data_IF_169587089959
#
_entry.id   IF_169587089959
#
_cell.length_a   1.000
_cell.length_b   1.000
_cell.length_c   1.000
_cell.angle_alpha   90.00
_cell.angle_beta   90.00
_cell.angle_gamma   90.00
#
_symmetry.space_group_name_H-M   'P 1'
#
loop_
_entity.id
_entity.type
_entity.pdbx_description
1 polymer ?
#
# COMPACT_ATOMS: atom_id res chain seq x y z
N UNK A 1 -30.34 -9.50 -8.38
CA UNK A 1 -30.56 -8.44 -8.72
C UNK A 1 -29.63 -7.91 -9.27
N UNK A 2 -28.58 -7.84 -10.28
CA UNK A 2 -27.33 -7.32 -10.61
C UNK A 2 -27.01 -5.77 -10.64
N UNK A 3 -26.78 -5.47 -9.41
CA UNK A 3 -26.12 -4.09 -9.18
C UNK A 3 -24.96 -4.11 -9.69
N UNK A 4 -24.41 -2.70 -10.57
CA UNK A 4 -22.57 -2.93 -10.59
C UNK A 4 -21.83 -2.89 -9.01
N UNK A 5 -21.22 -3.30 -8.90
CA UNK A 5 -20.74 -4.20 -7.62
C UNK A 5 -20.12 -2.87 -7.23
N UNK A 6 -19.44 -1.65 -8.44
CA UNK A 6 -18.56 -0.52 -7.66
C UNK A 6 -19.58 0.59 -8.42
N UNK A 7 -19.41 1.99 -7.91
CA UNK A 7 -20.36 3.14 -8.25
C UNK A 7 -19.27 4.00 -9.56
N UNK A 8 -19.91 4.27 -10.60
CA UNK A 8 -18.93 5.03 -11.82
C UNK A 8 -18.78 6.62 -11.01
N UNK A 9 -17.55 6.85 -10.25
CA UNK A 9 -17.23 7.98 -9.55
C UNK A 9 -16.92 8.69 -11.35
N UNK A 10 -17.34 10.24 -11.15
CA UNK A 10 -17.29 11.12 -12.17
C UNK A 10 -15.78 11.45 -12.24
N UNK A 11 -15.84 11.74 -13.90
CA UNK A 11 -14.53 12.33 -14.33
C UNK A 11 -13.88 13.34 -13.80
N UNK A 12 -12.50 13.05 -13.29
CA UNK A 12 -11.65 14.07 -12.36
C UNK A 12 -10.82 14.46 -13.41
N UNK A 13 -10.72 16.52 -13.60
CA UNK A 13 -9.91 16.91 -14.26
C UNK A 13 -8.37 16.68 -13.51
N UNK A 14 -8.02 16.20 -14.59
CA UNK A 14 -6.40 15.84 -13.87
C UNK A 14 -5.62 17.30 -14.49
N UNK A 15 -5.00 17.85 -13.52
CA UNK A 15 -3.66 19.07 -13.88
C UNK A 15 -2.61 18.12 -13.74
N UNK A 16 -1.09 18.62 -14.73
CA UNK A 16 -0.25 18.34 -14.56
C UNK A 16 0.38 19.48 -13.21
N UNK A 17 1.26 18.25 -12.30
CA UNK A 17 1.52 18.68 -11.31
C UNK A 17 3.34 19.46 -11.85
N UNK A 18 3.82 18.57 -12.37
CA UNK A 18 5.38 17.94 -12.72
C UNK A 18 5.28 17.09 -13.93
N UNK A 19 5.95 17.49 -14.93
CA UNK A 19 6.34 16.76 -16.23
C UNK A 19 6.73 15.04 -15.75
N UNK A 20 7.95 14.24 -16.76
CA UNK A 20 8.42 13.04 -16.30
C UNK A 20 9.72 13.53 -15.55
N UNK A 21 9.20 12.94 -14.10
CA UNK A 21 10.08 12.48 -13.46
C UNK A 21 9.92 10.58 -13.34
N UNK A 22 11.12 10.67 -12.92
CA UNK A 22 11.19 8.98 -12.66
C UNK A 22 10.75 8.48 -11.40
N UNK A 23 9.71 8.91 -11.08
CA UNK A 23 8.70 8.39 -9.69
C UNK A 23 8.42 7.01 -9.58
N UNK A 24 8.93 6.45 -9.00
CA UNK A 24 8.41 4.91 -8.61
C UNK A 24 7.35 5.04 -7.10
N UNK A 25 7.42 5.55 -6.58
CA UNK A 25 6.56 5.84 -5.02
C UNK A 25 6.38 7.64 -4.69
N UNK A 26 5.57 8.06 -4.80
CA UNK A 26 5.23 9.24 -4.12
C UNK A 26 4.67 9.18 -2.73
N UNK A 27 4.25 10.43 -1.85
CA UNK A 27 3.73 10.49 -0.82
C UNK A 27 3.44 11.94 -0.97
N UNK A 28 2.38 12.14 -0.12
CA UNK A 28 1.79 13.76 -0.10
C UNK A 28 0.92 14.33 0.95
N UNK A 29 2.24 15.43 1.44
CA UNK A 29 1.79 15.81 2.73
C UNK A 29 1.58 17.55 2.67
N UNK A 30 0.92 17.74 3.46
CA UNK A 30 0.14 18.93 3.38
C UNK A 30 0.33 19.68 1.74
N UNK A 31 -0.49 18.80 0.61
CA UNK A 31 -0.31 19.36 -0.69
C UNK A 31 0.67 19.21 -1.43
N UNK A 32 1.94 19.46 -0.73
CA UNK A 32 3.44 18.62 -1.28
C UNK A 32 3.66 17.28 -1.64
N UNK A 33 4.11 17.20 -2.55
CA UNK A 33 4.63 15.86 -3.36
C UNK A 33 5.95 15.40 -3.02
N UNK A 34 5.99 14.72 -2.26
CA UNK A 34 6.90 14.09 -2.48
C UNK A 34 7.81 12.35 -3.31
N UNK A 35 8.46 12.74 -3.99
CA UNK A 35 8.63 11.52 -4.93
C UNK A 35 9.89 11.31 -4.94
N UNK A 36 10.15 9.61 -4.67
CA UNK A 36 10.92 9.00 -4.79
C UNK A 36 11.15 8.42 -5.90
N UNK A 37 12.53 8.90 -6.39
CA UNK A 37 12.97 7.93 -8.05
C UNK A 37 13.62 6.61 -7.85
N UNK A 38 13.67 6.12 -9.12
CA UNK A 38 14.26 4.75 -9.25
C UNK A 38 15.68 4.95 -8.62
N UNK A 39 16.35 6.29 -8.44
CA UNK A 39 17.89 6.27 -8.07
C UNK A 39 17.48 6.44 -6.81
N UNK A 40 16.78 5.91 -5.53
CA UNK A 40 16.66 6.45 -4.68
C UNK A 40 17.05 7.81 -3.90
N UNK A 41 16.17 8.54 -4.90
CA UNK A 41 16.28 10.15 -4.80
C UNK A 41 15.07 10.45 -4.41
N UNK A 42 15.14 11.34 -3.16
CA UNK A 42 13.84 11.85 -2.68
C UNK A 42 13.65 13.44 -3.10
N UNK A 43 12.13 13.78 -3.77
CA UNK A 43 12.38 14.88 -4.53
C UNK A 43 11.04 15.65 -3.78
N UNK A 44 11.75 16.68 -3.25
CA UNK A 44 10.16 17.62 -3.22
C UNK A 44 9.70 18.36 -4.34
N UNK A 45 8.58 18.03 -5.23
CA UNK A 45 8.49 18.02 -6.61
C UNK A 45 7.69 20.07 -5.99
N UNK A 46 7.35 20.31 -5.31
CA UNK A 46 7.01 21.96 -5.16
C UNK A 46 8.41 23.09 -5.35
N UNK A 47 9.47 22.71 -4.20
CA UNK A 47 10.60 23.18 -4.06
C UNK A 47 11.99 22.68 -5.57
N UNK A 48 11.69 21.65 -5.77
CA UNK A 48 12.73 20.66 -6.61
C UNK A 48 14.03 20.19 -5.67
N UNK A 49 13.66 20.91 -4.48
CA UNK A 49 14.82 20.05 -3.57
C UNK A 49 15.17 18.51 -3.78
N UNK A 50 16.56 18.14 -3.70
CA UNK A 50 16.73 16.73 -3.92
C UNK A 50 16.95 15.62 -2.74
N UNK A 51 17.14 14.73 -2.81
CA UNK A 51 17.75 14.11 -0.79
C UNK A 51 18.05 13.03 -1.45
N UNK A 52 19.51 12.80 -1.67
CA UNK A 52 20.17 11.09 -2.55
C UNK A 52 20.11 10.49 -1.43
N UNK A 53 19.59 9.12 -1.31
CA UNK A 53 19.87 8.27 -0.44
C UNK A 53 20.82 7.02 -0.66
N UNK A 54 21.53 6.42 0.16
CA UNK A 54 22.20 5.18 -0.39
C UNK A 54 21.63 3.77 0.12
N UNK A 55 21.19 3.30 -0.35
CA UNK A 55 20.42 1.31 -0.96
C UNK A 55 19.10 1.74 -1.16
N UNK A 56 18.32 0.59 -1.52
CA UNK A 56 17.31 0.19 -2.33
C UNK A 56 16.30 0.31 -1.57
N UNK A 57 15.55 1.43 -1.13
CA UNK A 57 13.92 2.05 -0.31
C UNK A 57 13.37 1.15 -0.99
N UNK A 58 12.75 0.53 -0.26
CA UNK A 58 11.39 -0.03 -0.43
C UNK A 58 10.14 0.14 -0.31
N UNK A 59 10.40 1.48 0.73
CA UNK A 59 8.91 1.79 1.19
C UNK A 59 8.67 3.16 1.49
N UNK A 60 7.91 4.49 1.02
CA UNK A 60 7.88 5.36 2.09
C UNK A 60 6.51 5.60 2.40
N UNK A 61 6.62 5.96 3.12
CA UNK A 61 5.46 6.78 4.30
C UNK A 61 5.14 7.95 4.91
N UNK A 62 4.20 8.36 5.52
CA UNK A 62 4.20 9.79 6.32
C UNK A 62 3.63 9.52 7.54
N UNK A 63 3.65 10.33 8.29
CA UNK A 63 3.23 9.95 9.88
C UNK A 63 3.82 11.56 10.65
N UNK A 64 2.73 12.39 11.01
CA UNK A 64 2.86 13.74 10.80
C UNK A 64 3.55 14.39 9.83
N UNK A 65 4.78 15.35 10.38
CA UNK A 65 5.79 15.66 9.55
C UNK A 65 6.75 15.23 8.98
N UNK A 66 7.02 13.64 9.47
CA UNK A 66 7.66 12.92 9.00
C UNK A 66 7.74 12.34 7.62
N UNK A 67 8.44 11.89 7.34
CA UNK A 67 9.01 10.83 5.76
C UNK A 67 9.57 9.77 6.48
N UNK A 68 9.04 8.74 6.24
CA UNK A 68 9.70 7.26 6.56
C UNK A 68 10.17 6.88 5.78
N UNK A 69 11.29 6.71 5.29
CA UNK A 69 11.99 5.64 4.09
C UNK A 69 12.74 4.35 4.91
N UNK A 70 12.30 3.37 3.91
CA UNK A 70 12.49 1.74 4.59
C UNK A 70 12.63 1.15 3.80
N UNK A 71 14.18 0.72 4.02
CA UNK A 71 15.07 0.10 3.25
C UNK A 71 14.73 -1.38 3.25
N UNK A 72 15.50 -2.11 2.22
CA UNK A 72 15.24 -3.48 1.92
C UNK A 72 15.88 -4.27 2.90
N UNK A 73 17.64 -3.36 3.27
CA UNK A 73 18.17 -3.77 4.15
C UNK A 73 18.06 -3.55 5.69
N UNK A 74 16.75 -3.57 6.10
CA UNK A 74 15.96 -3.13 7.19
C UNK A 74 16.30 -2.03 7.55
N UNK A 75 17.54 -0.87 7.61
CA UNK A 75 17.38 0.32 7.73
C UNK A 75 16.42 0.99 7.60
N UNK A 76 15.84 2.05 8.14
CA UNK A 76 14.67 2.99 8.25
C UNK A 76 15.36 4.38 8.51
N UNK A 77 15.08 5.28 7.44
CA UNK A 77 15.22 6.67 7.81
C UNK A 77 14.32 7.54 7.76
N UNK A 78 14.34 8.83 8.94
CA UNK A 78 13.59 9.54 9.39
C UNK A 78 13.68 10.50 8.82
N UNK A 79 12.80 11.71 7.76
CA UNK A 79 13.47 12.77 6.96
C UNK A 79 12.13 13.70 7.90
N UNK A 80 12.58 15.05 8.18
CA UNK A 80 11.64 15.69 8.83
C UNK A 80 11.78 17.08 7.72
N UNK A 81 10.03 16.92 7.11
CA UNK A 81 10.01 17.86 6.19
C UNK A 81 9.78 19.34 6.52
N UNK A 82 9.87 19.59 7.74
CA UNK A 82 10.05 20.68 8.32
C UNK A 82 11.44 21.15 8.53
N UNK A 83 11.81 20.72 8.66
CA UNK A 83 13.24 20.85 9.51
C UNK A 83 14.48 20.48 8.05
N UNK A 84 13.95 19.72 7.04
CA UNK A 84 14.77 19.10 5.82
C UNK A 84 15.86 18.57 6.46
N UNK A 85 15.88 17.86 7.35
CA UNK A 85 17.04 16.89 7.66
C UNK A 85 16.70 15.41 7.86
N UNK A 86 17.41 14.85 7.99
CA UNK A 86 17.21 13.07 8.73
C UNK A 86 17.77 13.31 10.28
N UNK A 87 16.47 12.86 10.88
CA UNK A 87 16.71 13.22 12.36
C UNK A 87 17.03 12.01 12.83
N UNK A 88 16.33 10.69 11.98
CA UNK A 88 16.87 9.24 13.25
C UNK A 88 17.34 8.57 11.77
N UNK A 89 18.23 7.12 12.03
CA UNK A 89 18.92 6.58 11.44
C UNK A 89 18.78 5.14 12.17
N UNK A 90 17.58 4.20 12.11
CA UNK A 90 17.83 3.18 12.89
C UNK A 90 18.05 1.67 11.92
N UNK A 91 19.14 1.05 12.49
CA UNK A 91 19.51 -0.45 12.14
C UNK A 91 17.50 -1.12 12.23
N UNK A 92 17.43 -2.00 11.50
CA UNK A 92 15.94 -2.16 11.42
C UNK A 92 16.15 -3.95 12.28
N UNK A 93 15.28 -4.73 11.70
CA UNK A 93 15.25 -6.30 11.79
C UNK A 93 16.27 -6.93 11.54
N UNK A 94 17.06 -8.20 12.21
CA UNK A 94 17.50 -8.94 11.35
C UNK A 94 16.89 -9.75 10.44
N UNK A 95 17.97 -8.97 8.92
CA UNK A 95 17.12 -9.47 7.80
C UNK A 95 16.69 -9.04 6.96
N UNK A 96 16.38 -8.98 5.34
CA UNK A 96 16.02 -7.82 4.54
C UNK A 96 13.98 -7.77 4.73
N UNK A 97 13.67 -6.60 4.69
CA UNK A 97 11.89 -6.46 4.65
C UNK A 97 11.62 -7.01 3.22
N UNK A 98 10.12 -7.56 3.26
CA UNK A 98 9.85 -7.68 2.00
C UNK A 98 8.99 -6.85 1.45
N UNK A 99 8.24 -6.32 2.76
CA UNK A 99 7.07 -5.72 2.51
C UNK A 99 6.97 -4.69 3.67
N UNK A 100 6.98 -2.81 3.54
CA UNK A 100 6.42 -2.24 4.51
C UNK A 100 5.26 -1.77 4.46
N UNK A 101 4.31 -1.43 5.84
CA UNK A 101 3.40 -0.56 5.87
C UNK A 101 3.25 0.63 7.27
N UNK A 102 3.18 1.58 6.36
CA UNK A 102 3.43 2.63 7.35
C UNK A 102 2.40 3.47 7.43
N UNK A 103 1.26 3.20 8.97
CA UNK A 103 0.07 4.30 8.75
C UNK A 103 0.07 5.06 9.85
N UNK A 104 -1.23 5.76 10.44
CA UNK A 104 -1.77 6.13 11.46
C UNK A 104 -1.29 5.57 12.90
N UNK A 105 -1.18 4.34 12.85
CA UNK A 105 -0.96 3.24 14.22
C UNK A 105 0.52 3.11 14.18
N UNK A 106 1.53 3.08 13.47
CA UNK A 106 2.81 2.57 12.93
C UNK A 106 3.35 2.05 11.88
N UNK A 107 4.51 1.42 12.51
CA UNK A 107 5.21 0.86 11.16
C UNK A 107 5.21 -0.79 11.44
N UNK A 108 4.49 -0.99 10.16
CA UNK A 108 4.63 -2.67 10.22
C UNK A 108 5.70 -3.87 9.09
N UNK A 109 6.17 -4.68 9.37
CA UNK A 109 6.93 -5.38 8.19
C UNK A 109 6.51 -6.70 8.26
N UNK A 110 6.87 -7.35 6.84
CA UNK A 110 7.31 -8.06 6.62
C UNK A 110 8.50 -8.58 6.19
N UNK A 111 9.32 -9.79 6.88
CA UNK A 111 10.60 -9.89 6.67
C UNK A 111 10.78 -11.03 5.31
N UNK A 112 12.07 -11.50 5.06
CA UNK A 112 12.48 -12.78 3.96
C UNK A 112 12.00 -13.71 4.53
N UNK A 113 12.12 -14.23 5.91
CA UNK A 113 11.93 -15.24 6.38
C UNK A 113 10.03 -15.30 6.84
N UNK A 114 9.29 -14.47 6.58
CA UNK A 114 8.25 -14.63 6.55
C UNK A 114 7.63 -14.26 7.85
N UNK A 115 8.41 -13.91 8.80
CA UNK A 115 7.86 -13.01 9.91
C UNK A 115 7.46 -11.63 9.89
N UNK A 116 6.37 -11.26 10.63
CA UNK A 116 5.64 -9.93 10.89
C UNK A 116 6.27 -9.14 12.21
N UNK A 117 6.84 -7.97 12.01
CA UNK A 117 7.40 -7.00 13.16
C UNK A 117 6.63 -5.73 13.10
N UNK A 118 6.39 -5.55 14.11
CA UNK A 118 5.79 -3.98 13.98
C UNK A 118 6.27 -2.68 15.09
N UNK A 119 6.50 -1.96 14.90
CA UNK A 119 6.74 -1.00 15.82
C UNK A 119 6.10 0.47 15.76
N UNK A 120 5.88 1.21 16.89
CA UNK A 120 5.09 2.44 16.71
C UNK A 120 5.93 3.60 16.78
N UNK A 121 5.35 5.07 16.09
CA UNK A 121 6.49 6.09 15.87
C UNK A 121 7.55 6.72 17.14
N UNK A 122 6.74 6.16 18.11
CA UNK A 122 7.46 6.80 19.71
C UNK A 122 8.45 5.36 20.20
N UNK A 123 8.13 4.83 20.07
CA UNK A 123 9.10 3.54 20.16
C UNK A 123 9.28 2.74 19.18
N UNK A 124 10.25 3.37 18.54
CA UNK A 124 10.92 3.31 16.80
C UNK A 124 11.87 1.60 17.33
N UNK A 125 11.32 0.78 18.45
CA UNK A 125 12.04 -0.48 18.93
C UNK A 125 10.56 -1.56 17.97
N UNK A 126 11.21 -2.67 17.48
CA UNK A 126 10.46 -3.47 16.74
C UNK A 126 10.85 -5.01 17.86
N UNK A 127 9.00 -5.41 17.59
CA UNK A 127 8.75 -6.18 18.27
C UNK A 127 7.97 -7.02 17.24
N UNK A 128 8.68 -8.47 17.60
CA UNK A 128 8.41 -9.71 16.50
C UNK A 128 6.94 -9.98 17.14
N UNK A 129 5.64 -10.31 16.30
CA UNK A 129 4.44 -10.49 16.24
C UNK A 129 4.51 -12.13 16.73
N UNK A 130 4.61 -12.74 17.97
CA UNK A 130 4.91 -13.81 18.38
C UNK A 130 3.95 -14.82 18.15
N UNK A 131 2.39 -14.19 17.95
CA UNK A 131 0.99 -14.13 18.52
C UNK A 131 0.53 -14.68 16.50
N UNK A 132 1.37 -14.34 15.34
CA UNK A 132 1.31 -14.88 14.01
C UNK A 132 2.19 -15.75 14.03
N UNK A 133 2.98 -16.54 14.48
CA UNK A 133 3.45 -17.65 14.39
C UNK A 133 2.73 -18.93 15.06
N UNK A 134 2.17 -18.77 15.76
CA UNK A 134 1.78 -19.83 16.36
C UNK A 134 0.19 -20.53 15.91
N UNK A 135 0.46 -20.14 14.55
CA UNK A 135 -1.00 -21.48 13.85
C UNK A 135 -0.66 -22.46 13.16
N UNK A 136 -0.96 -23.74 14.09
CA UNK A 136 -0.68 -25.58 13.07
C UNK A 136 0.28 -25.50 12.80
N UNK A 137 1.37 -25.93 14.19
CA UNK A 137 2.22 -27.29 13.91
C UNK A 137 3.26 -26.84 12.79
N UNK A 138 3.03 -26.49 11.78
CA UNK A 138 3.97 -25.79 10.69
C UNK A 138 4.05 -24.44 10.38
N UNK A 139 4.94 -23.65 10.44
CA UNK A 139 5.04 -22.14 10.24
C UNK A 139 4.64 -21.90 8.80
N UNK A 140 3.21 -21.63 8.34
CA UNK A 140 2.97 -20.88 6.96
C UNK A 140 3.55 -19.70 6.96
N UNK A 141 4.45 -20.02 6.07
CA UNK A 141 5.58 -18.52 5.56
C UNK A 141 4.87 -17.18 5.40
N UNK A 142 4.04 -16.04 5.77
CA UNK A 142 3.91 -15.04 5.43
C UNK A 142 4.02 -14.39 3.93
N UNK A 143 3.23 -14.34 3.25
CA UNK A 143 3.14 -13.85 1.44
C UNK A 143 3.41 -12.43 1.55
N UNK A 144 2.31 -12.32 2.25
CA UNK A 144 1.32 -11.07 1.91
C UNK A 144 0.55 -10.46 3.24
N UNK A 145 0.47 -9.41 3.59
CA UNK A 145 0.08 -8.51 4.80
C UNK A 145 -0.54 -6.84 4.69
N UNK A 146 -1.95 -6.80 5.30
CA UNK A 146 -2.23 -4.90 5.30
C UNK A 146 -2.76 -5.17 6.91
N UNK A 147 -2.39 -3.75 7.24
CA UNK A 147 -3.24 -3.26 8.59
C UNK A 147 -4.38 -2.50 8.19
N UNK A 148 -5.16 -2.73 9.41
CA UNK A 148 -6.62 -1.96 9.01
C UNK A 148 -7.15 -1.69 10.59
N UNK A 149 -7.51 -0.76 11.18
CA UNK A 149 -7.40 -0.27 12.64
C UNK A 149 -6.16 -0.45 13.09
N UNK A 150 -6.66 -1.74 14.30
CA UNK A 150 -5.59 -1.90 14.94
C UNK A 150 -5.55 -4.10 14.98
N UNK A 151 -6.37 -4.40 13.37
CA UNK A 151 -6.31 -5.82 13.11
C UNK A 151 -5.41 -5.36 12.01
N UNK A 152 -4.43 -6.88 11.78
CA UNK A 152 -3.27 -7.55 10.89
C UNK A 152 -4.31 -8.35 9.88
N UNK A 153 -4.34 -8.22 8.87
CA UNK A 153 -4.85 -9.24 7.63
C UNK A 153 -3.59 -10.18 7.13
N UNK A 154 -3.59 -11.02 6.67
CA UNK A 154 -2.09 -11.96 6.35
C UNK A 154 -2.50 -12.99 5.76
N UNK A 155 -1.87 -13.37 4.49
CA UNK A 155 -1.76 -14.48 3.84
C UNK A 155 -0.55 -15.24 4.04
N UNK A 156 -0.83 -16.40 3.69
CA UNK A 156 0.03 -17.67 3.43
C UNK A 156 0.20 -17.99 2.00
N UNK A 157 1.37 -19.34 1.57
CA UNK A 157 1.59 -19.53 0.39
C UNK A 157 0.43 -20.48 -0.24
N UNK A 158 -0.19 -20.47 1.08
CA UNK A 158 -1.39 -22.00 0.32
C UNK A 158 -2.86 -21.03 0.04
N UNK A 159 -2.43 -19.40 -0.01
CA UNK A 159 -3.76 -19.03 -0.06
C UNK A 159 -4.83 -18.90 0.71
N UNK A 160 -3.97 -19.46 1.98
CA UNK A 160 -5.18 -19.01 3.48
C UNK A 160 -5.24 -17.60 3.97
N UNK A 161 -6.11 -16.56 3.91
CA UNK A 161 -6.08 -15.18 4.31
C UNK A 161 -6.42 -15.22 6.07
N UNK A 162 -6.07 -14.63 6.54
CA UNK A 162 -5.89 -14.74 8.56
C UNK A 162 -6.19 -13.20 8.72
N UNK A 163 -6.95 -13.38 10.04
CA UNK A 163 -6.86 -11.97 10.75
C UNK A 163 -6.54 -12.05 12.21
N UNK A 164 -5.81 -11.62 12.48
CA UNK A 164 -5.59 -11.49 13.93
C UNK A 164 -5.15 -13.38 14.45
N UNK A 165 -4.35 -13.97 13.69
CA UNK A 165 -4.24 -15.29 14.25
C UNK A 165 -5.18 -16.54 13.59
N UNK A 166 -6.50 -15.83 13.04
CA UNK A 166 -7.89 -16.36 13.03
C UNK A 166 -8.20 -16.35 11.93
N UNK A 167 -8.12 -17.94 10.94
CA UNK A 167 -8.33 -18.18 9.96
C UNK A 167 -9.61 -18.03 9.40
N UNK A 168 -9.28 -16.92 7.87
CA UNK A 168 -10.61 -15.75 7.62
C UNK A 168 -11.10 -16.36 6.28
N UNK A 169 -10.55 -17.09 5.26
CA UNK A 169 -10.87 -17.45 4.04
C UNK A 169 -9.62 -18.09 3.41
N UNK A 170 -10.18 -19.47 2.62
CA UNK A 170 -9.04 -20.23 2.03
C UNK A 170 -9.69 -19.80 0.24
N UNK A 171 -8.76 -18.92 -0.10
CA UNK A 171 -8.50 -18.92 -1.67
C UNK A 171 -7.71 -20.23 -2.32
N UNK A 172 -8.39 -19.76 -3.33
CA UNK A 172 -7.97 -21.34 -4.24
C UNK A 172 -6.47 -21.26 -5.16
N UNK A 173 -5.97 -19.85 -4.75
CA UNK A 173 -4.41 -19.52 -5.41
C UNK A 173 -3.77 -18.75 -4.56
N UNK A 174 -2.48 -18.05 -4.81
CA UNK A 174 -1.80 -17.73 -3.84
C UNK A 174 -2.44 -15.68 -4.03
N UNK A 175 -2.09 -15.08 -3.23
CA UNK A 175 -2.75 -13.84 -2.95
C UNK A 175 -2.38 -12.34 -3.13
N UNK A 176 -2.11 -12.38 -4.36
CA UNK A 176 -1.38 -10.93 -4.76
C UNK A 176 -1.48 -8.96 -3.90
N UNK A 177 -3.13 -9.02 -3.44
CA UNK A 177 -3.62 -8.17 -2.58
C UNK A 177 -4.99 -8.33 -1.70
N UNK A 178 -4.83 -8.20 -0.66
CA UNK A 178 -5.79 -7.81 0.42
C UNK A 178 -6.11 -6.56 0.68
N UNK A 179 -7.56 -6.32 0.88
CA UNK A 179 -8.05 -4.89 1.38
C UNK A 179 -9.37 -5.21 2.12
N UNK A 180 -8.61 -5.38 3.81
CA UNK A 180 -10.35 -5.09 4.64
C UNK A 180 -11.22 -3.99 4.38
N UNK A 181 -12.21 -3.61 4.14
CA UNK A 181 -13.09 -2.46 4.18
C UNK A 181 -14.86 -3.16 4.91
N UNK A 182 -14.59 -2.17 5.71
CA UNK A 182 -15.69 -2.48 6.75
C UNK A 182 -16.27 -3.76 6.89
N UNK A 183 -17.31 -4.35 6.42
CA UNK A 183 -17.82 -6.10 6.69
C UNK A 183 -17.27 -6.39 5.41
N UNK A 184 -16.73 -6.00 4.73
CA UNK A 184 -15.71 -6.77 3.56
C UNK A 184 -14.35 -7.15 3.38
N UNK A 185 -13.79 -7.91 2.70
CA UNK A 185 -12.84 -8.12 2.46
C UNK A 185 -12.25 -8.15 0.68
N UNK A 186 -11.91 -7.77 0.34
CA UNK A 186 -11.34 -7.82 -0.95
C UNK A 186 -10.13 -8.73 -1.24
N UNK A 187 -10.23 -9.57 -2.02
CA UNK A 187 -8.82 -9.88 -2.30
C UNK A 187 -9.04 -10.21 -3.88
N UNK A 188 -7.54 -10.17 -4.40
CA UNK A 188 -6.81 -10.41 -5.31
C UNK A 188 -5.99 -11.81 -5.70
N UNK A 189 -6.28 -12.32 -6.28
CA UNK A 189 -5.34 -13.62 -6.46
C UNK A 189 -4.15 -13.37 -7.26
N UNK A 190 -3.50 -14.04 -7.80
CA UNK A 190 -2.24 -13.67 -8.30
C UNK A 190 -2.79 -14.24 -10.12
N UNK A 191 -3.60 -15.09 -10.31
CA UNK A 191 -4.66 -15.47 -11.43
C UNK A 191 -5.57 -14.70 -11.55
N UNK A 192 -5.24 -13.00 -11.08
CA UNK A 192 -5.80 -11.68 -11.89
C UNK A 192 -7.37 -12.42 -11.39
N UNK A 193 -8.03 -13.25 -10.27
CA UNK A 193 -9.06 -12.98 -9.82
C UNK A 193 -9.59 -12.04 -8.72
N UNK A 194 -10.48 -11.25 -8.79
CA UNK A 194 -10.96 -10.27 -7.86
C UNK A 194 -12.19 -10.73 -7.38
N UNK A 195 -12.34 -11.29 -5.68
CA UNK A 195 -12.91 -11.32 -5.28
C UNK A 195 -13.73 -10.55 -3.96
N UNK A 196 -15.11 -10.58 -3.61
CA UNK A 196 -15.37 -9.88 -2.69
C UNK A 196 -16.22 -10.41 -1.58
N UNK A 197 -15.47 -10.71 -0.44
CA UNK A 197 -15.82 -11.74 0.64
C UNK A 197 -16.99 -10.57 1.80
N UNK A 198 -17.94 -11.51 2.31
CA UNK A 198 -18.89 -11.10 3.12
C UNK A 198 -17.76 -11.64 4.75
N UNK A 199 -17.00 -10.78 5.31
CA UNK A 199 -16.42 -10.68 6.54
C UNK A 199 -17.31 -11.17 8.14
N UNK A 200 -18.34 -11.19 7.60
CA UNK A 200 -19.35 -11.31 8.84
C UNK A 200 -20.06 -12.62 8.80
N UNK A 201 -20.35 -13.42 7.68
CA UNK A 201 -20.99 -13.79 7.12
C UNK A 201 -20.26 -15.36 6.35
N UNK A 202 -19.03 -14.88 6.57
CA UNK A 202 -18.06 -15.74 5.85
C UNK A 202 -18.06 -16.64 4.72
N UNK A 203 -18.79 -15.49 3.58
CA UNK A 203 -19.18 -16.03 2.46
C UNK A 203 -18.41 -15.42 1.35
N UNK A 204 -18.57 -15.53 0.02
CA UNK A 204 -18.07 -14.95 -1.35
C UNK A 204 -19.26 -14.65 -1.59
N UNK A 205 -19.04 -13.05 -1.79
CA UNK A 205 -20.32 -12.19 -2.15
C UNK A 205 -20.17 -12.05 -4.07
N UNK A 206 -19.04 -11.93 -4.70
CA UNK A 206 -18.44 -11.24 -5.47
C UNK A 206 -17.46 -12.36 -6.12
N UNK A 207 -16.82 -12.79 -7.69
CA UNK A 207 -16.26 -12.85 -8.15
C UNK A 207 -15.90 -12.43 -9.65
N UNK A 208 -14.61 -12.57 -9.90
CA UNK A 208 -14.58 -11.99 -11.37
C UNK A 208 -13.19 -11.67 -11.35
N UNK A 209 -13.07 -12.09 -13.43
CA UNK A 209 -11.73 -12.56 -13.49
C UNK A 209 -11.27 -10.96 -14.20
N UNK A 210 -10.32 -10.57 -13.92
CA UNK A 210 -10.02 -8.94 -14.44
C UNK A 210 -8.42 -9.02 -15.26
N UNK A 211 -8.59 -9.59 -16.07
CA UNK A 211 -6.90 -9.84 -16.97
C UNK A 211 -6.51 -8.68 -17.08
N UNK A 212 -4.87 -9.03 -17.09
CA UNK A 212 -4.24 -7.52 -16.91
C UNK A 212 -4.16 -6.62 -16.09
N UNK A 213 -4.78 -7.20 -14.51
CA UNK A 213 -4.80 -6.19 -13.65
C UNK A 213 -3.44 -5.66 -12.64
N UNK A 214 -3.18 -4.59 -12.77
CA UNK A 214 -2.14 -4.32 -11.94
C UNK A 214 -2.59 -3.36 -10.27
N UNK A 215 -1.93 -3.75 -9.41
CA UNK A 215 -1.78 -2.69 -8.02
C UNK A 215 -1.69 -1.43 -8.15
N UNK A 216 -1.87 -0.41 -8.43
CA UNK A 216 -1.50 0.75 -8.57
C UNK A 216 -1.89 1.41 -7.51
N UNK A 217 -1.91 1.34 -6.53
CA UNK A 217 -1.88 2.35 -5.06
C UNK A 217 -2.26 0.95 -4.06
N UNK A 218 -2.87 1.86 -2.91
CA UNK A 218 -3.07 1.65 -1.64
C UNK A 218 -4.38 1.27 -1.46
N UNK A 219 -4.71 0.03 -2.45
CA UNK A 219 -5.97 -1.04 -2.29
C UNK A 219 -6.73 -0.32 -3.73
N UNK A 220 -5.58 0.04 -4.42
CA UNK A 220 -6.33 0.45 -6.06
C UNK A 220 -6.23 -0.60 -7.09
N UNK A 221 -7.00 -1.01 -8.04
CA UNK A 221 -6.30 -1.67 -8.95
C UNK A 221 -6.59 -1.18 -9.67
N UNK A 222 -5.97 -1.63 -10.81
CA UNK A 222 -6.05 -0.67 -12.23
C UNK A 222 -6.13 -1.80 -13.57
N UNK A 223 -6.65 -1.32 -14.12
CA UNK A 223 -7.31 -2.48 -15.53
C UNK A 223 -7.83 -1.20 -17.10
N UNK A 224 -7.39 -1.01 -17.69
CA UNK A 224 -7.56 -0.68 -18.83
C UNK A 224 -8.17 0.83 -19.47
N UNK A 225 -7.24 1.68 -18.75
CA UNK A 225 -7.88 3.22 -18.07
C UNK A 225 -8.73 3.14 -16.81
N UNK A 226 -9.19 2.30 -16.15
CA UNK A 226 -9.66 1.98 -15.00
C UNK A 226 -9.26 2.16 -14.02
N UNK A 227 -9.46 2.80 -13.12
CA UNK A 227 -8.87 2.23 -11.62
C UNK A 227 -10.11 1.65 -10.78
N UNK A 228 -10.05 0.88 -10.10
CA UNK A 228 -11.26 0.30 -8.98
C UNK A 228 -10.41 1.06 -7.41
N UNK A 229 -11.21 1.57 -7.14
CA UNK A 229 -10.70 1.82 -5.19
C UNK A 229 -11.86 0.72 -4.42
N UNK A 230 -10.70 0.03 -3.98
CA UNK A 230 -11.81 -1.36 -2.97
C UNK A 230 -12.12 -0.75 -1.78
N UNK A 231 -11.86 0.08 -1.21
CA UNK A 231 -11.75 1.11 -0.04
C UNK A 231 -12.82 2.08 0.23
N UNK A 232 -13.42 2.53 -1.20
CA UNK A 232 -14.48 3.21 -1.65
C UNK A 232 -14.99 2.80 -2.12
N UNK A 233 -15.07 1.78 -2.59
CA UNK A 233 -16.36 0.43 -3.70
C UNK A 233 -16.32 1.60 -5.18
N UNK A 234 -15.66 2.24 -5.30
CA UNK A 234 -15.82 3.42 -7.09
C UNK A 234 -14.96 3.05 -8.01
N UNK A 235 -15.20 2.82 -9.38
CA UNK A 235 -14.75 2.48 -10.44
C UNK A 235 -14.54 4.32 -11.12
N UNK A 236 -13.18 4.01 -11.66
CA UNK A 236 -12.94 6.09 -11.98
C UNK A 236 -12.27 5.72 -13.16
N UNK A 237 -12.35 6.85 -14.58
CA UNK A 237 -11.14 6.60 -15.49
C UNK A 237 -10.22 7.34 -14.78
N UNK A 238 -8.91 6.27 -15.89
CA UNK A 238 -7.72 7.18 -15.23
C UNK A 238 -6.91 7.11 -16.53
N UNK A 239 -5.59 8.04 -16.76
CA UNK A 239 -4.68 7.14 -18.30
C UNK A 239 -3.92 5.66 -17.89
N UNK A 240 -3.89 5.24 -19.12
CA UNK A 240 -4.31 3.86 -19.55
C UNK A 240 -2.62 3.89 -18.98
N UNK A 241 -1.58 4.31 -18.76
CA UNK A 241 -0.19 4.35 -18.09
C UNK A 241 0.04 4.50 -16.53
N UNK A 242 -1.47 5.04 -16.02
CA UNK A 242 -0.91 4.99 -14.65
C UNK A 242 -0.37 3.77 -14.34
N UNK A 243 0.34 4.56 -13.34
CA UNK A 243 1.66 3.59 -12.66
C UNK A 243 0.85 3.39 -10.88
N UNK A 244 0.83 4.63 -10.47
CA UNK A 244 0.39 4.75 -8.80
C UNK A 244 -0.88 6.02 -8.69
N UNK A 245 -1.41 5.97 -8.24
CA UNK A 245 -2.53 6.45 -7.21
C UNK A 245 -2.29 6.53 -5.85
N UNK A 246 -2.49 7.84 -5.48
CA UNK A 246 -2.16 8.30 -3.98
C UNK A 246 -3.90 8.86 -3.85
N UNK A 247 -4.39 8.90 -2.52
CA UNK A 247 -5.35 9.80 -1.88
C UNK A 247 -4.81 10.53 -0.90
N UNK A 248 -5.01 12.26 -1.28
CA UNK A 248 -4.68 13.08 0.41
C UNK A 248 -6.24 13.58 -0.10
N UNK A 249 -6.96 13.75 1.31
CA UNK A 249 -7.88 14.28 1.71
C UNK A 249 -9.17 13.98 0.81
N UNK A 250 -9.35 15.19 -0.26
CA UNK A 250 -10.68 15.32 -1.34
C UNK A 250 -9.73 15.08 -2.87
N UNK A 251 -8.24 15.01 -2.71
CA UNK A 251 -7.33 15.25 -3.93
C UNK A 251 -6.84 13.90 -4.38
N UNK A 252 -6.92 13.70 -5.46
CA UNK A 252 -6.11 12.23 -6.16
C UNK A 252 -4.84 12.70 -6.72
N UNK A 253 -4.22 11.95 -6.71
CA UNK A 253 -2.37 12.01 -7.14
C UNK A 253 -2.56 10.62 -8.26
N UNK A 254 -1.95 11.35 -9.51
CA UNK A 254 -1.76 10.15 -10.15
C UNK A 254 -0.44 10.60 -10.94
N UNK A 255 0.54 8.65 -11.13
CA UNK A 255 2.04 8.98 -11.22
C UNK A 255 1.63 8.04 -13.02
N UNK A 256 2.24 8.58 -14.22
CA UNK A 256 2.10 7.99 -15.31
C UNK A 256 3.16 8.02 -15.94
N UNK A 257 3.54 7.89 -17.13
CA UNK A 257 4.86 7.87 -17.85
C UNK A 257 5.24 9.40 -18.16
N UNK A 258 4.28 10.29 -18.27
CA UNK A 258 4.23 11.64 -18.34
C UNK A 258 4.56 12.74 -17.59
N UNK A 259 3.88 12.35 -16.01
CA UNK A 259 4.64 12.64 -14.98
C UNK A 259 3.59 12.62 -14.04
N UNK A 260 3.07 13.49 -12.92
CA UNK A 260 2.52 13.48 -11.57
C UNK A 260 1.31 14.47 -11.86
N UNK A 261 0.04 13.98 -12.19
CA UNK A 261 -1.10 14.63 -12.09
C UNK A 261 -1.73 14.96 -10.56
N UNK A 262 -2.67 15.92 -10.59
CA UNK A 262 -3.75 16.13 -9.45
C UNK A 262 -5.08 16.04 -9.93
N UNK A 263 -6.21 16.05 -9.30
CA UNK A 263 -7.12 16.53 -9.74
C UNK A 263 -8.30 15.86 -8.41
N UNK A 264 -8.97 17.14 -7.77
CA UNK A 264 -9.85 16.76 -7.16
C UNK A 264 -10.97 16.15 -7.21
N UNK A 265 -11.36 15.50 -6.10
CA UNK A 265 -12.61 14.83 -6.28
C UNK A 265 -13.82 15.48 -5.49
N UNK A 266 -15.09 15.58 -6.27
CA UNK A 266 -16.02 16.48 -5.82
C UNK A 266 -16.96 15.52 -5.30
N UNK A 267 -17.58 16.38 -3.92
CA UNK A 267 -18.24 15.78 -3.58
C UNK A 267 -19.77 14.79 -3.65
#
# INVERSE_FOLDING_TARGET
MEGKLFADAPDIPLKLIQGVVDCKEFVVYDGNVFCLTGRNTLIALSSGEEYKFYGDVLKMGVHGHYIYLVFRTSKIIVFDVIRREVVINFQGIEGCIKKAVVNSSGMHFLSSDGCLYRSTFEDVRYMKDSAMHAVGGRNPTIQNFWVHGDSVFYTTCYGHVYKDSEMVLKVFDTVKLIVPNREYLYVVTEGNMLLKYDAIKWRVLFRENIEGLNVIGNGVIGWNGIAIDLLKEVRMRVPKDTRWIERYGKTMYISTLAGIFSGSLSD
#
